data_IF_913549670225
#
_entry.id   IF_913549670225
#
_cell.length_a   1.000
_cell.length_b   1.000
_cell.length_c   1.000
_cell.angle_alpha   90.00
_cell.angle_beta   90.00
_cell.angle_gamma   90.00
#
_symmetry.space_group_name_H-M   'P 1'
#
loop_
_entity.id
_entity.type
_entity.pdbx_description
1 polymer ?
#
# COMPACT_ATOMS: atom_id res chain seq x y z
N UNK A 1 21.54 14.94 -104.74
CA UNK A 1 21.82 16.63 -105.24
C UNK A 1 22.40 16.45 -103.48
N UNK A 2 23.50 16.40 -102.58
CA UNK A 2 24.23 18.16 -102.14
C UNK A 2 23.51 18.14 -101.29
N UNK A 3 24.43 18.33 -100.02
CA UNK A 3 25.86 18.44 -99.63
C UNK A 3 26.26 18.53 -98.13
N UNK A 4 26.54 17.88 -97.60
CA UNK A 4 27.78 17.87 -96.81
C UNK A 4 27.76 19.31 -95.75
N UNK A 5 28.24 18.41 -95.02
CA UNK A 5 29.37 19.68 -93.82
C UNK A 5 29.23 19.86 -92.56
N UNK A 6 29.20 19.97 -91.46
CA UNK A 6 30.68 20.04 -91.05
C UNK A 6 30.78 19.57 -89.23
N UNK A 7 31.76 18.68 -89.00
CA UNK A 7 32.01 18.36 -87.55
C UNK A 7 32.33 19.88 -86.41
N UNK A 8 32.05 19.54 -85.57
CA UNK A 8 32.71 20.12 -84.41
C UNK A 8 32.77 19.69 -83.21
N UNK A 9 33.54 19.03 -82.66
CA UNK A 9 33.53 18.39 -81.36
C UNK A 9 33.53 18.59 -80.17
N UNK A 10 33.03 18.52 -79.17
CA UNK A 10 33.16 19.35 -77.96
C UNK A 10 32.73 18.08 -76.63
N UNK A 11 33.71 18.04 -76.30
CA UNK A 11 33.72 16.52 -75.41
C UNK A 11 33.73 17.44 -73.82
N UNK A 12 32.55 17.26 -72.68
CA UNK A 12 32.08 17.48 -71.93
C UNK A 12 32.02 16.16 -70.65
N UNK A 13 32.89 16.60 -70.11
CA UNK A 13 33.54 15.66 -68.75
C UNK A 13 31.93 15.75 -67.95
N UNK A 14 31.12 14.02 -67.79
CA UNK A 14 30.37 14.11 -66.72
C UNK A 14 31.08 13.47 -65.57
N UNK A 15 31.30 14.62 -64.58
CA UNK A 15 32.08 14.07 -63.15
C UNK A 15 30.47 13.70 -63.00
N UNK A 16 30.64 11.80 -62.54
CA UNK A 16 29.42 11.28 -61.77
C UNK A 16 29.72 11.74 -60.28
N UNK A 17 29.20 12.28 -59.63
CA UNK A 17 29.22 12.77 -57.91
C UNK A 17 28.41 11.11 -57.44
N UNK A 18 29.05 9.99 -57.45
CA UNK A 18 28.55 9.29 -56.48
C UNK A 18 28.43 9.53 -55.27
N UNK A 19 27.10 9.77 -54.85
CA UNK A 19 26.58 10.18 -53.56
C UNK A 19 26.27 9.52 -52.14
N UNK A 20 27.31 8.57 -52.01
CA UNK A 20 27.01 7.48 -50.68
C UNK A 20 26.12 7.93 -50.01
N UNK A 21 24.62 7.60 -50.05
CA UNK A 21 23.73 7.79 -48.51
C UNK A 21 23.88 6.66 -47.70
N UNK A 22 25.08 7.08 -47.10
CA UNK A 22 25.01 6.04 -45.96
C UNK A 22 23.48 5.89 -45.38
N UNK A 23 22.67 5.17 -45.27
CA UNK A 23 21.64 4.77 -44.28
C UNK A 23 22.00 4.97 -42.82
N UNK A 24 21.39 6.20 -42.37
CA UNK A 24 21.83 6.59 -40.84
C UNK A 24 21.03 5.49 -40.10
N UNK A 25 21.00 4.41 -40.04
CA UNK A 25 20.80 3.35 -39.01
C UNK A 25 20.27 4.04 -37.57
N UNK A 26 19.10 4.92 -37.50
CA UNK A 26 18.94 5.31 -35.92
C UNK A 26 18.76 3.73 -35.26
N UNK A 27 19.85 3.23 -34.41
CA UNK A 27 19.30 2.28 -33.47
C UNK A 27 18.63 3.39 -32.66
N UNK A 28 17.32 2.78 -32.89
CA UNK A 28 16.24 2.95 -31.69
C UNK A 28 16.62 1.74 -30.68
N UNK A 29 17.32 2.65 -29.60
CA UNK A 29 17.58 2.01 -28.08
C UNK A 29 16.31 2.33 -27.56
N UNK A 30 15.59 0.24 -27.97
CA UNK A 30 14.88 -0.66 -27.08
C UNK A 30 15.69 -0.61 -26.00
N UNK A 31 15.07 0.45 -25.01
CA UNK A 31 15.06 0.39 -23.55
C UNK A 31 14.49 -0.95 -23.48
N UNK A 32 15.63 -2.10 -22.79
CA UNK A 32 15.37 -3.47 -22.27
C UNK A 32 13.93 -2.89 -21.09
N UNK A 33 12.98 -3.57 -21.37
CA UNK A 33 12.30 -3.53 -20.84
C UNK A 33 11.87 -4.11 -19.17
N UNK A 34 12.52 -3.92 -18.20
CA UNK A 34 12.75 -4.61 -17.26
C UNK A 34 11.49 -5.77 -16.73
N UNK A 35 11.88 -7.08 -16.19
CA UNK A 35 10.75 -7.54 -15.60
C UNK A 35 10.08 -6.95 -14.60
N UNK A 36 8.83 -7.34 -14.74
CA UNK A 36 7.84 -6.65 -13.64
C UNK A 36 8.37 -6.96 -12.33
N UNK A 37 8.16 -6.17 -10.88
CA UNK A 37 8.47 -6.55 -9.41
C UNK A 37 6.83 -7.17 -9.20
N UNK A 38 6.39 -8.71 -8.69
CA UNK A 38 5.25 -9.18 -8.21
C UNK A 38 5.54 -8.66 -6.94
N UNK A 39 4.14 -7.51 -5.92
CA UNK A 39 4.35 -7.16 -5.11
C UNK A 39 2.84 -7.50 -4.32
N UNK A 40 3.50 -8.35 -3.04
CA UNK A 40 2.07 -8.84 -2.73
C UNK A 40 1.57 -8.03 -1.91
N UNK A 41 0.31 -7.88 -1.47
CA UNK A 41 0.23 -6.78 -0.33
C UNK A 41 -1.46 -6.75 0.45
N UNK A 42 -1.99 -6.43 1.06
CA UNK A 42 -3.03 -6.18 1.32
C UNK A 42 -4.34 -5.84 0.44
N UNK A 43 -5.55 -6.19 0.67
CA UNK A 43 -6.46 -5.29 0.09
C UNK A 43 -6.65 -3.80 0.64
N UNK A 44 -6.27 -3.56 2.03
CA UNK A 44 -6.46 -2.38 2.77
C UNK A 44 -5.16 -1.38 2.07
N UNK A 45 -4.21 -2.01 1.84
CA UNK A 45 -3.13 -1.22 1.08
C UNK A 45 -3.63 -0.80 0.27
N UNK A 46 -3.55 -1.92 -0.98
CA UNK A 46 -4.15 -1.37 -2.36
C UNK A 46 -5.26 -0.18 -1.98
N UNK A 47 -6.24 -0.46 -1.38
CA UNK A 47 -7.58 0.48 -1.61
C UNK A 47 -7.09 1.90 -1.03
N UNK A 48 -6.17 2.22 -0.12
CA UNK A 48 -5.75 3.24 0.45
C UNK A 48 -5.48 4.05 -0.54
N UNK A 49 -5.17 4.26 -2.01
CA UNK A 49 -4.59 4.54 -2.85
C UNK A 49 -3.00 4.76 -2.69
N UNK A 50 -2.27 4.75 -1.62
CA UNK A 50 -1.16 4.85 -1.67
C UNK A 50 -0.03 4.23 -2.77
N UNK A 51 -0.22 2.70 -3.22
CA UNK A 51 0.54 2.29 -4.08
C UNK A 51 0.41 2.70 -5.67
N UNK A 52 -0.76 3.75 -5.65
CA UNK A 52 -1.51 4.02 -7.07
C UNK A 52 -0.39 5.91 -6.92
N UNK A 53 0.20 5.98 -6.15
CA UNK A 53 0.84 7.07 -5.89
C UNK A 53 2.09 7.32 -5.53
N UNK A 54 2.61 6.04 -5.27
CA UNK A 54 4.10 5.86 -4.82
C UNK A 54 4.59 5.10 -6.52
N UNK A 55 4.06 4.18 -6.83
CA UNK A 55 4.78 3.10 -7.81
C UNK A 55 4.74 4.18 -9.23
N UNK A 56 4.17 5.04 -9.93
CA UNK A 56 4.34 5.67 -10.98
C UNK A 56 5.60 6.29 -11.01
N UNK A 57 5.35 6.65 -9.40
CA UNK A 57 7.14 7.44 -9.73
C UNK A 57 8.43 6.64 -9.05
N UNK A 58 8.22 5.45 -8.62
CA UNK A 58 9.46 4.20 -8.45
C UNK A 58 9.30 3.87 -10.00
N UNK A 59 8.34 3.59 -11.13
CA UNK A 59 8.34 3.01 -11.99
C UNK A 59 9.62 4.24 -13.16
N UNK A 60 8.80 5.45 -12.68
CA UNK A 60 9.69 6.68 -13.92
C UNK A 60 11.32 6.96 -13.20
N UNK A 61 11.28 6.56 -12.28
CA UNK A 61 12.65 6.89 -11.81
C UNK A 61 13.92 5.49 -12.02
N UNK A 62 13.23 4.52 -12.05
CA UNK A 62 13.48 3.13 -12.00
C UNK A 62 13.91 1.89 -12.87
N UNK A 63 12.73 2.25 -14.03
CA UNK A 63 12.52 1.34 -15.22
C UNK A 63 11.70 0.40 -14.85
N UNK A 64 10.91 -0.19 -13.36
CA UNK A 64 11.16 -1.10 -13.10
C UNK A 64 9.40 -1.09 -12.80
N UNK A 65 8.39 -2.10 -13.64
CA UNK A 65 7.17 -1.41 -13.55
C UNK A 65 6.82 -2.92 -12.62
N UNK A 66 6.05 -2.37 -11.63
CA UNK A 66 5.15 -3.11 -10.08
C UNK A 66 4.16 -3.55 -10.64
N UNK A 67 3.70 -5.07 -10.39
CA UNK A 67 2.57 -5.45 -10.57
C UNK A 67 2.26 -5.94 -9.39
N UNK A 68 0.98 -5.02 -9.04
CA UNK A 68 0.42 -5.12 -7.69
C UNK A 68 -0.52 -6.50 -7.67
N UNK A 69 -0.27 -7.46 -6.43
CA UNK A 69 -1.13 -8.30 -5.64
C UNK A 69 -1.40 -8.57 -4.58
N UNK A 70 -3.46 -7.58 -4.48
CA UNK A 70 -3.88 -7.41 -3.41
C UNK A 70 -4.85 -8.81 -2.65
N UNK A 71 -4.36 -9.13 -1.68
CA UNK A 71 -5.41 -10.22 -1.28
C UNK A 71 -5.93 -9.59 0.36
N UNK A 72 -6.01 -10.99 1.21
CA UNK A 72 -5.66 -10.94 2.84
C UNK A 72 -4.77 -11.28 3.32
N UNK A 73 -4.14 -10.72 4.40
CA UNK A 73 -3.12 -11.22 4.93
C UNK A 73 -2.35 -12.34 4.55
N UNK A 74 -2.96 -12.99 5.08
CA UNK A 74 -2.53 -14.64 4.94
C UNK A 74 -2.05 -15.07 3.75
N UNK A 75 -3.32 -14.59 2.85
CA UNK A 75 -3.26 -15.02 1.11
C UNK A 75 -2.09 -14.41 0.84
N UNK A 76 -2.10 -12.75 0.88
CA UNK A 76 -0.55 -12.16 0.48
C UNK A 76 0.92 -13.01 1.17
N UNK A 77 0.90 -13.25 2.22
CA UNK A 77 1.89 -14.18 3.05
C UNK A 77 1.91 -15.61 2.18
N UNK A 78 1.41 -15.87 1.46
CA UNK A 78 1.16 -17.36 0.93
C UNK A 78 1.27 -17.51 -0.58
N UNK A 79 1.54 -16.17 -0.88
CA UNK A 79 1.87 -15.47 -2.12
C UNK A 79 3.58 -15.73 -2.41
N UNK A 80 3.99 -15.14 -0.89
CA UNK A 80 6.04 -15.38 -1.06
C UNK A 80 5.97 -16.65 -0.42
N UNK A 81 5.49 -17.30 0.31
CA UNK A 81 5.75 -18.70 0.45
C UNK A 81 5.56 -19.40 -0.42
N UNK A 82 4.75 -19.27 -1.86
CA UNK A 82 4.88 -20.33 -2.82
C UNK A 82 5.53 -19.54 -4.09
N UNK A 83 6.47 -18.42 -3.31
CA UNK A 83 7.32 -17.99 -4.81
C UNK A 83 6.66 -16.85 -5.95
N UNK A 84 5.19 -16.78 -5.86
CA UNK A 84 4.89 -16.14 -6.71
C UNK A 84 4.45 -14.62 -6.89
N UNK A 85 5.62 -13.45 -5.77
CA UNK A 85 6.02 -12.75 -5.49
C UNK A 85 7.21 -12.92 -5.25
N UNK A 86 7.84 -11.47 -5.38
CA UNK A 86 9.38 -11.00 -5.51
C UNK A 86 9.62 -10.54 -3.93
N UNK A 87 8.70 -9.76 -3.73
CA UNK A 87 8.35 -8.62 -2.45
C UNK A 87 7.08 -8.74 -1.84
N UNK A 88 6.68 -8.90 -0.70
CA UNK A 88 5.46 -8.98 0.29
C UNK A 88 5.61 -7.15 1.21
N UNK A 89 4.27 -6.79 1.18
CA UNK A 89 4.27 -5.56 1.88
C UNK A 89 2.94 -5.54 2.33
N UNK A 90 3.32 -6.20 4.33
CA UNK A 90 1.69 -6.53 5.35
C UNK A 90 1.85 -5.57 6.44
N UNK A 91 0.70 -5.96 6.97
CA UNK A 91 0.73 -4.98 8.56
C UNK A 91 0.81 -6.14 9.64
N UNK A 92 0.59 -7.45 9.46
CA UNK A 92 0.67 -8.20 10.76
C UNK A 92 1.90 -9.17 11.19
N UNK A 93 2.74 -7.78 12.32
CA UNK A 93 3.69 -8.36 12.83
C UNK A 93 4.39 -9.75 13.17
N UNK A 94 3.37 -10.67 13.90
CA UNK A 94 3.65 -12.16 14.10
C UNK A 94 3.27 -12.89 13.07
N UNK A 95 2.66 -13.07 11.80
CA UNK A 95 2.31 -13.44 10.76
C UNK A 95 3.55 -12.85 10.04
N UNK A 96 3.76 -11.83 9.94
CA UNK A 96 5.49 -11.60 9.26
C UNK A 96 7.06 -12.52 9.84
N UNK A 97 7.07 -12.20 10.97
CA UNK A 97 7.87 -12.79 12.19
C UNK A 97 7.68 -14.19 11.75
N UNK A 98 6.79 -14.60 11.61
CA UNK A 98 6.62 -16.57 11.79
C UNK A 98 7.28 -16.68 9.59
N UNK A 99 6.99 -16.04 9.12
CA UNK A 99 7.43 -16.03 7.34
C UNK A 99 8.32 -15.76 7.38
N UNK A 100 9.20 -14.83 8.16
CA UNK A 100 10.34 -14.67 7.71
C UNK A 100 11.39 -15.50 8.78
N UNK A 101 11.31 -16.22 10.06
CA UNK A 101 11.58 -17.02 10.83
C UNK A 101 11.28 -18.71 9.84
N UNK A 102 10.30 -18.80 9.45
CA UNK A 102 10.08 -20.38 8.12
C UNK A 102 11.34 -19.85 7.30
N UNK A 103 12.28 -19.01 6.96
CA UNK A 103 12.95 -19.16 6.21
C UNK A 103 12.37 -18.60 4.42
N UNK A 104 10.99 -18.20 4.62
CA UNK A 104 10.49 -17.48 3.36
C UNK A 104 10.27 -16.25 3.01
N UNK A 105 11.13 -15.29 4.20
CA UNK A 105 11.24 -13.75 3.55
C UNK A 105 12.72 -13.81 4.20
N UNK A 106 13.40 -12.71 4.23
CA UNK A 106 14.24 -12.18 4.34
C UNK A 106 14.39 -10.40 4.36
N UNK A 107 15.52 -9.99 5.15
CA UNK A 107 15.47 -8.73 5.26
C UNK A 107 14.57 -8.01 5.32
N UNK A 108 13.08 -7.48 6.40
CA UNK A 108 12.18 -7.36 6.59
C UNK A 108 12.28 -6.10 7.27
N UNK A 109 12.24 -5.12 6.46
CA UNK A 109 12.34 -3.50 7.22
C UNK A 109 10.92 -2.63 7.34
N UNK A 110 11.03 -2.13 8.49
CA UNK A 110 9.95 -1.46 8.68
C UNK A 110 9.69 -0.22 7.74
N UNK A 111 8.25 -0.10 7.25
CA UNK A 111 8.08 1.26 6.27
C UNK A 111 7.29 2.19 6.60
N UNK A 112 6.51 2.04 7.16
CA UNK A 112 4.92 3.21 7.73
C UNK A 112 4.70 2.81 8.81
N UNK A 113 3.88 3.39 9.40
CA UNK A 113 2.32 3.21 10.06
C UNK A 113 1.40 4.16 9.71
N UNK A 114 -0.16 3.57 9.92
CA UNK A 114 -1.29 4.29 10.32
C UNK A 114 -1.91 3.74 11.86
N UNK A 115 -2.90 3.94 11.96
CA UNK A 115 -3.86 3.57 13.32
C UNK A 115 -5.21 3.64 12.84
N UNK A 116 -5.22 2.92 13.81
CA UNK A 116 -6.71 2.61 14.01
C UNK A 116 -7.23 3.52 14.93
N UNK A 117 -8.54 4.09 14.71
CA UNK A 117 -9.02 5.37 15.93
C UNK A 117 -10.73 4.59 16.51
N UNK A 118 -11.14 4.82 17.79
CA UNK A 118 -12.30 4.48 18.20
C UNK A 118 -12.95 5.67 17.43
N UNK A 119 -13.93 5.66 17.10
CA UNK A 119 -15.18 6.54 16.75
C UNK A 119 -16.21 6.57 17.49
N UNK A 120 -16.86 7.37 17.45
CA UNK A 120 -18.68 7.43 18.24
C UNK A 120 -19.27 8.67 18.03
N UNK A 121 -20.61 8.79 18.42
CA UNK A 121 -21.31 10.15 18.71
C UNK A 121 -20.60 11.15 19.75
N UNK A 122 -20.70 12.37 18.78
CA UNK A 122 -20.13 13.69 19.39
C UNK A 122 -19.65 13.93 21.03
N UNK A 123 -21.29 13.76 21.31
CA UNK A 123 -21.43 13.92 22.87
C UNK A 123 -20.81 12.92 23.69
N UNK A 124 -20.37 11.80 23.53
CA UNK A 124 -19.50 11.27 24.12
C UNK A 124 -20.26 10.40 25.16
N UNK A 125 -21.28 9.77 25.49
CA UNK A 125 -21.83 8.98 26.68
C UNK A 125 -21.06 8.23 27.44
N UNK A 126 -20.07 7.60 26.74
CA UNK A 126 -19.11 6.87 27.22
C UNK A 126 -18.07 7.66 27.46
N UNK A 127 -17.35 8.83 27.77
CA UNK A 127 -16.53 9.70 28.05
C UNK A 127 -15.38 9.33 27.51
N UNK A 128 -15.19 8.90 26.48
CA UNK A 128 -13.77 8.23 25.74
C UNK A 128 -12.71 9.54 25.42
N UNK A 129 -13.25 10.67 24.98
CA UNK A 129 -12.55 11.74 24.74
C UNK A 129 -11.37 12.24 26.14
N UNK A 130 -11.91 11.69 27.63
CA UNK A 130 -10.93 11.98 28.45
C UNK A 130 -10.02 10.95 28.88
N UNK A 131 -10.02 9.87 28.02
CA UNK A 131 -9.32 8.24 27.78
C UNK A 131 -8.02 8.45 26.90
N UNK A 132 -7.24 8.07 27.39
CA UNK A 132 -5.97 7.35 26.56
C UNK A 132 -5.19 5.90 26.29
N UNK A 133 -6.11 5.14 27.04
CA UNK A 133 -5.89 4.01 26.80
C UNK A 133 -7.17 3.29 25.98
N UNK A 134 -7.00 2.53 25.31
CA UNK A 134 -8.11 1.83 24.04
C UNK A 134 -8.89 0.84 25.02
N UNK A 135 -8.33 0.25 25.73
CA UNK A 135 -8.47 -1.08 26.50
C UNK A 135 -9.56 -0.51 27.79
N UNK A 136 -9.22 0.62 28.52
CA UNK A 136 -10.23 1.46 29.32
C UNK A 136 -11.28 2.16 28.79
N UNK A 137 -11.56 2.32 27.43
CA UNK A 137 -12.24 2.92 26.63
C UNK A 137 -13.61 1.58 25.96
N UNK A 138 -12.99 0.57 25.62
CA UNK A 138 -13.76 -0.32 25.26
C UNK A 138 -14.89 -0.92 26.63
N UNK A 139 -13.61 -0.80 27.65
CA UNK A 139 -15.00 -0.70 29.37
C UNK A 139 -15.58 -0.15 29.42
N UNK A 140 -15.31 1.06 29.47
CA UNK A 140 -16.16 2.59 29.65
C UNK A 140 -17.55 2.16 28.53
N UNK A 141 -16.90 1.79 27.26
CA UNK A 141 -18.01 1.25 26.29
C UNK A 141 -19.68 0.50 26.86
N UNK A 142 -18.96 -0.67 27.38
CA UNK A 142 -19.65 -1.56 28.41
C UNK A 142 -20.42 -1.17 29.42
N UNK A 143 -19.54 -0.83 30.50
CA UNK A 143 -19.78 -0.14 31.89
C UNK A 143 -21.33 0.80 31.94
N UNK A 144 -20.80 2.01 30.83
CA UNK A 144 -21.67 2.42 30.37
C UNK A 144 -23.06 1.81 29.62
N UNK A 145 -23.26 0.81 28.97
CA UNK A 145 -24.21 0.11 28.31
C UNK A 145 -24.58 0.87 27.00
N UNK A 146 -23.48 1.85 26.69
CA UNK A 146 -23.50 2.25 25.05
C UNK A 146 -23.47 1.12 24.60
N UNK A 147 -23.76 1.42 23.33
CA UNK A 147 -23.72 0.43 22.11
C UNK A 147 -22.41 0.71 20.57
N UNK A 148 -21.57 -0.94 20.74
CA UNK A 148 -20.53 -0.85 19.98
C UNK A 148 -20.99 -1.17 18.69
N UNK A 149 -20.32 -1.15 17.71
CA UNK A 149 -20.80 -1.62 16.00
C UNK A 149 -19.56 -2.60 16.00
N UNK A 150 -19.20 -4.11 15.96
CA UNK A 150 -18.27 -4.53 15.50
C UNK A 150 -18.63 -5.22 13.67
N UNK A 151 -17.15 -5.16 12.87
CA UNK A 151 -17.25 -5.51 11.57
C UNK A 151 -17.90 -7.13 11.45
N UNK A 152 -17.02 -7.68 12.34
CA UNK A 152 -17.56 -9.21 12.71
C UNK A 152 -17.32 -10.32 11.85
N UNK A 153 -15.99 -10.04 10.31
CA UNK A 153 -15.74 -10.47 9.34
C UNK A 153 -14.41 -10.99 9.46
N UNK A 154 -14.21 -10.75 10.23
CA UNK A 154 -12.67 -11.66 10.33
C UNK A 154 -11.42 -11.03 9.46
N UNK A 155 -11.83 -9.57 8.87
CA UNK A 155 -10.77 -8.50 8.70
C UNK A 155 -9.74 -8.16 9.23
N UNK A 156 -8.49 -7.60 9.21
CA UNK A 156 -7.21 -7.14 10.06
C UNK A 156 -7.71 -6.62 11.63
N UNK A 157 -8.92 -5.46 10.90
CA UNK A 157 -9.57 -4.30 11.99
C UNK A 157 -10.62 -5.41 13.12
N UNK A 158 -11.25 -6.39 12.46
CA UNK A 158 -12.06 -6.64 13.44
C UNK A 158 -11.16 -7.89 14.68
N UNK A 159 -9.78 -8.50 13.83
CA UNK A 159 -8.80 -9.15 14.73
C UNK A 159 -7.81 -8.28 15.85
N UNK A 160 -8.17 -6.66 15.14
CA UNK A 160 -7.31 -6.18 16.34
C UNK A 160 -8.48 -5.39 17.16
N UNK A 161 -10.03 -5.29 16.70
CA UNK A 161 -10.68 -5.40 17.39
C UNK A 161 -10.67 -6.34 18.96
N UNK A 162 -10.84 -7.48 18.43
CA UNK A 162 -10.69 -8.69 19.39
C UNK A 162 -9.70 -8.42 20.71
N UNK A 163 -8.40 -8.37 19.50
CA UNK A 163 -6.85 -7.99 20.43
C UNK A 163 -7.34 -7.07 21.62
N UNK A 164 -8.19 -6.01 21.22
CA UNK A 164 -8.55 -4.85 22.21
C UNK A 164 -9.53 -5.53 23.09
N UNK A 165 -10.55 -5.64 23.39
CA UNK A 165 -11.59 -6.64 23.61
C UNK A 165 -10.32 -7.71 24.82
N UNK A 166 -9.87 -8.22 24.63
CA UNK A 166 -8.68 -8.91 25.49
C UNK A 166 -8.07 -8.02 26.17
N UNK A 167 -7.59 -7.20 25.72
CA UNK A 167 -6.81 -6.28 26.48
C UNK A 167 -7.67 -5.78 27.74
N UNK A 168 -8.62 -5.20 27.47
CA UNK A 168 -10.00 -4.72 28.01
C UNK A 168 -10.09 -5.59 29.40
N UNK A 169 -10.14 -7.07 28.94
CA UNK A 169 -10.35 -8.03 30.19
C UNK A 169 -12.22 -8.38 29.87
N UNK A 170 -12.80 -7.74 28.80
CA UNK A 170 -13.84 -7.58 28.28
C UNK A 170 -14.23 -9.06 27.44
N UNK A 171 -15.31 -9.92 27.70
CA UNK A 171 -16.25 -10.59 26.30
C UNK A 171 -16.96 -9.56 25.95
N UNK A 172 -17.21 -9.71 24.43
CA UNK A 172 -17.61 -8.88 23.61
C UNK A 172 -18.89 -9.38 23.68
N UNK A 173 -19.85 -9.61 24.32
CA UNK A 173 -21.09 -10.50 24.47
C UNK A 173 -21.86 -9.58 25.19
N UNK A 174 -21.54 -8.70 25.47
CA UNK A 174 -22.77 -8.08 26.50
C UNK A 174 -24.00 -7.17 25.26
N UNK A 175 -25.25 -6.37 25.94
CA UNK A 175 -26.39 -6.30 25.45
C UNK A 175 -26.15 -5.11 24.18
N UNK A 176 -25.45 -4.21 24.14
CA UNK A 176 -25.11 -3.24 23.30
C UNK A 176 -23.95 -3.44 22.45
N UNK A 177 -23.64 -4.44 22.44
CA UNK A 177 -22.05 -5.22 21.18
C UNK A 177 -23.32 -5.85 20.04
N UNK A 178 -23.14 -5.43 18.61
CA UNK A 178 -23.35 -5.68 17.77
C UNK A 178 -22.64 -6.38 16.38
N UNK A 179 -22.29 -7.09 15.86
CA UNK A 179 -21.12 -7.95 15.15
C UNK A 179 -22.27 -7.99 13.82
N UNK A 180 -21.68 -7.36 12.75
CA UNK A 180 -22.78 -7.72 11.57
C UNK A 180 -22.30 -7.53 10.15
N UNK A 181 -20.59 -8.05 10.26
CA UNK A 181 -20.76 -9.10 9.33
C UNK A 181 -20.51 -8.54 7.78
N UNK A 182 -19.94 -6.79 8.08
CA UNK A 182 -19.61 -6.32 7.32
C UNK A 182 -18.50 -5.66 6.96
N UNK A 183 -18.11 -4.81 5.71
CA UNK A 183 -16.93 -3.86 5.54
C UNK A 183 -17.06 -2.37 6.14
N UNK A 184 -15.86 -2.08 6.17
CA UNK A 184 -15.46 -1.18 7.30
C UNK A 184 -16.59 0.42 7.11
N UNK A 185 -16.79 1.14 5.87
CA UNK A 185 -18.06 1.60 5.23
C UNK A 185 -19.29 1.16 5.78
N UNK A 186 -20.34 0.11 5.44
CA UNK A 186 -21.33 0.12 6.40
C UNK A 186 -21.34 -0.04 7.89
N UNK A 187 -20.23 -0.21 8.14
CA UNK A 187 -20.19 -0.34 9.86
C UNK A 187 -19.98 1.11 10.59
N UNK A 188 -19.21 2.15 9.68
CA UNK A 188 -19.22 3.25 10.17
C UNK A 188 -21.07 3.94 9.75
N UNK A 189 -20.98 3.78 9.08
CA UNK A 189 -22.69 3.99 8.57
C UNK A 189 -23.68 3.71 9.54
N UNK A 190 -23.95 2.38 10.03
CA UNK A 190 -24.85 1.71 10.75
C UNK A 190 -24.12 2.67 12.54
N UNK A 191 -23.18 2.79 12.65
CA UNK A 191 -22.42 3.25 13.96
C UNK A 191 -23.07 4.50 14.23
N UNK A 192 -22.71 5.79 13.16
CA UNK A 192 -23.18 7.06 12.74
C UNK A 192 -25.26 6.70 13.15
N UNK A 193 -25.73 6.41 12.27
CA UNK A 193 -27.42 5.96 12.24
C UNK A 193 -28.00 5.31 13.79
N UNK A 194 -27.19 4.99 14.42
CA UNK A 194 -27.37 4.44 16.08
C UNK A 194 -26.73 5.28 17.11
N UNK A 195 -25.51 5.77 16.23
CA UNK A 195 -25.54 7.07 17.67
C UNK A 195 -24.09 5.75 18.72
N UNK A 196 -23.63 4.88 17.74
CA UNK A 196 -22.82 3.54 18.31
C UNK A 196 -21.39 4.18 18.35
N UNK A 197 -20.48 3.82 18.94
CA UNK A 197 -19.28 3.37 18.87
C UNK A 197 -18.64 2.39 17.93
N UNK A 198 -17.37 2.48 17.24
CA UNK A 198 -16.75 1.38 16.63
C UNK A 198 -14.96 1.78 16.70
N UNK A 199 -14.89 0.41 16.06
CA UNK A 199 -13.31 1.25 15.73
C UNK A 199 -13.36 0.94 14.07
N UNK A 200 -12.33 2.01 14.00
CA UNK A 200 -12.25 1.95 12.29
C UNK A 200 -10.40 2.34 11.87
N UNK A 201 -10.08 1.60 10.69
CA UNK A 201 -8.85 2.01 10.26
C UNK A 201 -8.86 3.84 10.12
N UNK A 202 -7.97 4.25 10.21
CA UNK A 202 -7.93 5.76 9.97
C UNK A 202 -8.63 6.15 8.44
N UNK A 203 -7.68 5.67 7.44
CA UNK A 203 -7.99 5.71 5.93
C UNK A 203 -9.61 5.82 5.83
N UNK A 204 -10.16 4.57 6.18
CA UNK A 204 -11.42 4.42 5.83
C UNK A 204 -12.35 5.57 6.42
N UNK A 205 -12.20 6.06 7.58
CA UNK A 205 -12.34 7.26 8.25
C UNK A 205 -12.10 8.12 7.91
N UNK A 206 -11.03 8.97 7.69
CA UNK A 206 -10.59 9.95 6.49
C UNK A 206 -11.64 10.05 5.25
N UNK A 207 -12.35 8.78 4.60
CA UNK A 207 -12.89 9.08 3.34
C UNK A 207 -14.08 9.20 4.21
N UNK A 208 -14.44 8.53 4.69
CA UNK A 208 -15.94 8.75 5.41
C UNK A 208 -16.41 9.56 5.93
N UNK A 209 -15.90 10.52 6.79
CA UNK A 209 -16.15 10.95 8.07
C UNK A 209 -16.92 12.43 8.07
N UNK A 210 -16.71 12.56 6.77
CA UNK A 210 -17.89 13.98 5.91
C UNK A 210 -19.30 13.67 6.07
N UNK A 211 -19.52 12.29 6.34
CA UNK A 211 -20.57 11.49 5.55
C UNK A 211 -21.45 11.17 6.76
N UNK A 212 -20.72 11.39 8.25
CA UNK A 212 -21.13 10.64 9.22
C UNK A 212 -21.08 11.26 10.87
N UNK A 213 -22.33 11.26 11.31
CA UNK A 213 -22.27 12.39 12.45
C UNK A 213 -21.65 11.34 13.60
N UNK A 214 -20.30 11.07 13.37
CA UNK A 214 -18.98 10.65 14.56
C UNK A 214 -18.10 11.56 14.25
N UNK A 215 -17.29 11.26 15.52
CA UNK A 215 -16.14 11.93 15.80
C UNK A 215 -14.90 10.90 16.61
N UNK A 216 -13.31 10.80 15.93
CA UNK A 216 -12.63 10.63 16.42
C UNK A 216 -12.63 10.77 18.46
N UNK A 217 -12.43 9.75 18.94
CA UNK A 217 -13.08 9.99 20.60
C UNK A 217 -11.87 9.43 21.50
N UNK A 218 -11.15 8.39 20.68
CA UNK A 218 -10.02 7.64 20.92
C UNK A 218 -8.80 7.63 20.20
N UNK A 219 -7.54 8.25 20.11
CA UNK A 219 -6.66 7.65 19.55
C UNK A 219 -5.13 7.89 20.31
N UNK A 220 -4.11 7.88 19.63
CA UNK A 220 -2.56 7.69 20.07
C UNK A 220 -2.57 6.56 20.67
N UNK A 221 -3.17 5.71 21.21
CA UNK A 221 -2.78 4.36 21.83
C UNK A 221 -1.95 3.81 21.27
N UNK A 222 -0.61 3.40 21.60
CA UNK A 222 0.16 2.06 21.11
C UNK A 222 -0.68 0.98 20.06
N UNK A 223 -1.39 0.23 20.98
CA UNK A 223 -1.85 -0.90 20.66
C UNK A 223 -2.93 -0.28 19.67
N UNK A 224 -3.15 0.80 19.07
CA UNK A 224 -3.78 1.29 17.59
C UNK A 224 -3.31 1.59 16.94
N UNK A 225 -1.68 1.31 16.93
CA UNK A 225 -0.81 1.15 15.79
C UNK A 225 -0.94 0.28 15.23
N UNK A 226 -0.77 0.30 13.87
CA UNK A 226 -0.50 -0.34 12.38
C UNK A 226 0.75 -0.26 11.14
N UNK A 227 1.72 -1.14 12.29
CA UNK A 227 2.89 -1.12 11.17
C UNK A 227 2.56 -1.72 10.28
N UNK A 228 3.53 -1.16 9.11
CA UNK A 228 3.32 -2.18 7.89
C UNK A 228 5.41 -2.35 7.88
N UNK A 229 5.66 -3.67 7.21
CA UNK A 229 7.02 -4.05 6.70
C UNK A 229 6.76 -4.42 5.23
N UNK A 230 7.78 -3.95 4.62
CA UNK A 230 8.24 -4.44 3.69
C UNK A 230 9.42 -5.62 3.48
N UNK A 231 9.15 -6.89 3.05
CA UNK A 231 9.90 -8.23 3.43
C UNK A 231 10.13 -8.59 1.71
N UNK A 232 11.96 -8.94 1.72
CA UNK A 232 12.31 -9.63 0.09
C UNK A 232 11.57 -11.36 0.49
N UNK A 233 10.64 -11.47 -0.62
CA UNK A 233 10.60 -13.31 -0.47
C UNK A 233 12.45 -13.97 -0.92
N UNK A 234 12.93 -15.04 0.04
CA UNK A 234 13.50 -15.44 -0.54
C UNK A 234 14.36 -15.95 -1.37
N UNK A 235 15.15 -15.15 -1.98
CA UNK A 235 15.56 -16.43 -3.62
C UNK A 235 16.69 -17.04 -3.52
N UNK A 236 16.88 -17.60 -2.41
CA UNK A 236 17.91 -18.76 -1.93
C UNK A 236 16.35 -20.45 -2.09
N UNK A 237 15.69 -19.97 -2.15
CA UNK A 237 14.08 -20.82 -2.00
C UNK A 237 13.48 -20.92 -3.78
N UNK A 238 13.83 -19.75 -3.96
CA UNK A 238 13.11 -19.61 -5.88
C UNK A 238 13.93 -18.79 -6.68
N UNK A 239 14.62 -19.22 -7.47
CA UNK A 239 15.59 -18.85 -7.95
C UNK A 239 14.90 -18.16 -9.32
N UNK A 240 13.36 -17.77 -9.60
CA UNK A 240 12.74 -17.40 -10.62
C UNK A 240 12.47 -16.02 -9.80
N UNK A 241 12.80 -15.63 -9.21
CA UNK A 241 12.64 -13.97 -8.39
C UNK A 241 13.14 -12.98 -9.16
N UNK A 242 12.25 -12.34 -9.33
CA UNK A 242 13.07 -10.36 -9.58
C UNK A 242 13.77 -10.13 -8.78
N UNK A 243 14.57 -10.72 -8.03
CA UNK A 243 15.34 -10.15 -6.88
C UNK A 243 15.92 -9.11 -6.91
N UNK A 244 16.24 -8.41 -7.89
CA UNK A 244 17.10 -7.34 -8.39
C UNK A 244 16.39 -6.24 -8.43
N UNK A 245 14.90 -6.42 -8.85
CA UNK A 245 14.15 -5.31 -9.19
C UNK A 245 13.45 -5.30 -7.59
N UNK A 246 13.50 -6.28 -7.17
CA UNK A 246 12.29 -6.43 -5.30
C UNK A 246 13.22 -5.90 -4.65
N UNK A 247 14.33 -5.58 -4.29
CA UNK A 247 15.50 -5.14 -3.84
C UNK A 247 15.51 -3.82 -4.34
N UNK A 248 15.70 -3.41 -5.28
CA UNK A 248 15.86 -1.67 -5.74
C UNK A 248 14.14 -1.22 -5.18
N UNK A 249 12.82 -1.84 -5.59
CA UNK A 249 11.89 -1.16 -4.99
C UNK A 249 11.52 -1.48 -2.92
N UNK A 250 12.27 -2.28 -3.10
CA UNK A 250 12.68 -2.24 -1.38
C UNK A 250 13.35 -0.57 -0.52
N UNK A 251 14.99 -0.77 -1.32
CA UNK A 251 15.67 0.20 -0.57
C UNK A 251 15.09 1.82 -1.20
N UNK A 252 14.04 1.62 -2.33
CA UNK A 252 13.56 2.93 -2.83
C UNK A 252 12.54 3.30 -2.02
N UNK A 253 11.49 2.65 -1.49
CA UNK A 253 10.66 2.98 -0.34
C UNK A 253 11.26 3.18 0.92
N UNK A 254 12.12 2.38 1.54
CA UNK A 254 12.89 2.42 2.63
C UNK A 254 13.89 4.16 2.55
N UNK A 255 14.57 4.78 1.52
CA UNK A 255 14.99 5.45 1.23
C UNK A 255 13.94 7.36 1.98
N UNK A 256 15.14 8.15 1.83
CA UNK A 256 14.82 9.12 2.65
C UNK A 256 13.55 9.87 1.14
N UNK A 257 13.82 9.36 0.10
CA UNK A 257 13.16 9.73 -1.10
C UNK A 257 11.34 9.54 -1.14
N UNK A 258 11.62 7.97 -0.66
CA UNK A 258 10.46 7.21 -0.56
C UNK A 258 9.65 7.54 0.67
N UNK A 259 10.34 7.65 2.08
CA UNK A 259 10.06 8.01 3.23
C UNK A 259 9.00 9.29 3.28
N UNK A 260 9.70 10.46 2.42
CA UNK A 260 9.16 11.10 2.34
C UNK A 260 7.57 11.55 1.57
N UNK A 261 7.60 11.05 0.32
CA UNK A 261 6.47 10.77 -0.60
C UNK A 261 5.87 9.77 0.49
N UNK A 262 5.99 8.68 0.90
CA UNK A 262 4.47 7.99 2.19
C UNK A 262 3.94 9.14 2.89
N UNK A 263 4.85 9.98 3.70
CA UNK A 263 4.54 11.22 4.44
C UNK A 263 3.81 12.06 4.32
N UNK A 264 4.09 12.32 2.64
CA UNK A 264 3.57 13.36 1.94
C UNK A 264 1.58 12.77 1.49
N UNK A 265 2.04 11.90 1.32
CA UNK A 265 0.59 11.41 1.03
C UNK A 265 -0.38 11.26 1.68
N UNK A 266 -1.94 11.76 1.12
CA UNK A 266 -2.95 12.86 1.90
C UNK A 266 -4.45 11.83 1.31
N UNK A 267 -5.23 11.55 2.39
CA UNK A 267 -6.67 11.20 1.66
C UNK A 267 -7.28 12.54 2.93
N UNK A 268 -8.34 13.33 1.71
CA UNK A 268 -9.34 13.93 2.25
C UNK A 268 -8.40 15.18 2.66
N UNK A 269 -6.85 15.21 2.42
CA UNK A 269 -6.27 16.43 3.16
C UNK A 269 -5.79 16.21 4.24
N UNK A 270 -5.67 15.36 4.91
CA UNK A 270 -4.72 14.57 5.90
C UNK A 270 -3.59 13.77 5.42
N UNK A 271 -2.52 14.04 6.42
CA UNK A 271 -1.80 12.74 6.08
C UNK A 271 -2.64 11.51 6.43
N UNK A 272 -2.27 10.10 5.87
CA UNK A 272 -2.78 9.27 6.26
C UNK A 272 -1.99 8.06 6.66
N UNK A 273 -0.53 8.00 6.54
CA UNK A 273 1.07 7.17 6.49
C UNK A 273 1.91 8.21 7.45
N UNK A 274 2.66 7.96 8.55
CA UNK A 274 3.45 8.09 9.33
C UNK A 274 5.01 7.27 8.21
N UNK A 275 5.94 7.89 8.33
CA UNK A 275 6.88 7.44 7.03
C UNK A 275 8.16 6.80 8.59
N UNK A 276 8.08 5.76 9.04
CA UNK A 276 8.94 4.80 10.06
C UNK A 276 10.31 3.97 9.50
N UNK A 277 10.74 4.50 8.50
CA UNK A 277 11.53 3.38 8.18
C UNK A 277 13.13 4.25 8.72
N UNK A 278 13.76 3.18 9.40
CA UNK A 278 14.98 3.84 9.65
C UNK A 278 16.24 3.95 9.13
N UNK A 279 16.62 5.32 9.42
CA UNK A 279 17.97 5.50 8.49
C UNK A 279 18.42 4.40 8.11
N UNK A 280 19.14 4.57 6.91
CA UNK A 280 20.02 3.19 6.70
C UNK A 280 21.64 3.93 6.42
#
# INVERSE_FOLDING_TARGET
MITATVRKRLALALSSALLLSLPFWSAASHAETKAPIRLATTTSTEQSGLLGWLLPQFTKETGYPVQVMAAGTGQSLKMGENGDADLVMTHAPSAEKAFVEAGFGIEPEHLMYNDFVIVGPAKDPAGLGKLHDAAKALQAIKEKGQTFISRGDESGTHIKEKTLWQAADVKPEFAGYKSIGQGMGPTLTMASELGAYTLTDRGTWLAYQSKLDLAVLLEGDKRLFNPYQVILVNPKRYPDLNTEGARTLKNWLVSQHGQQLIGDFKVAGQPLFVADAKPQ
#
